data_IF_681711816414
#
_entry.id   IF_681711816414
#
_cell.length_a   1.000
_cell.length_b   1.000
_cell.length_c   1.000
_cell.angle_alpha   90.00
_cell.angle_beta   90.00
_cell.angle_gamma   90.00
#
_symmetry.space_group_name_H-M   'P 1'
#
loop_
_entity.id
_entity.type
_entity.pdbx_description
1 polymer ?
#
# COMPACT_ATOMS: atom_id res chain seq x y z
N UNK A 1 0.43 -2.47 12.53
CA UNK A 1 -0.21 -2.08 11.36
C UNK A 1 -1.10 -3.17 10.49
N UNK A 2 -2.15 -3.08 10.41
CA UNK A 2 -2.30 -3.80 8.66
C UNK A 2 -2.36 -3.14 7.72
N UNK A 3 -1.03 -2.81 7.06
CA UNK A 3 -0.89 -2.05 5.56
C UNK A 3 0.02 -3.01 5.15
N UNK A 4 -0.50 -3.59 3.63
CA UNK A 4 0.40 -4.22 2.54
C UNK A 4 0.90 -6.10 3.49
N UNK A 5 0.01 -6.15 4.12
CA UNK A 5 0.59 -7.85 3.91
C UNK A 5 1.96 -7.49 5.60
N UNK A 6 2.44 -6.73 5.59
CA UNK A 6 3.70 -6.65 6.36
C UNK A 6 3.73 -6.56 8.12
N UNK A 7 3.82 -7.70 8.45
CA UNK A 7 3.52 -8.34 10.03
C UNK A 7 4.50 -7.77 10.66
N UNK A 8 4.14 -7.51 11.52
CA UNK A 8 5.24 -7.56 12.66
C UNK A 8 5.42 -8.33 14.06
N UNK A 9 6.04 -8.83 14.35
CA UNK A 9 5.41 -10.23 15.49
C UNK A 9 6.20 -11.04 16.46
N UNK A 10 6.20 -11.37 17.44
CA UNK A 10 7.17 -12.50 18.18
C UNK A 10 6.60 -12.91 18.71
N UNK A 11 6.49 -14.13 17.94
CA UNK A 11 5.78 -15.97 18.41
C UNK A 11 6.97 -16.29 19.71
N UNK A 12 6.73 -16.24 21.30
CA UNK A 12 7.10 -16.89 22.15
C UNK A 12 6.61 -18.59 22.61
N UNK A 13 7.49 -19.78 21.89
CA UNK A 13 6.96 -20.82 21.75
C UNK A 13 6.74 -21.29 23.35
N UNK A 14 6.53 -22.92 23.40
CA UNK A 14 7.30 -23.94 24.40
C UNK A 14 7.98 -24.17 24.01
N UNK A 15 9.23 -24.90 24.79
CA UNK A 15 10.21 -25.46 25.08
C UNK A 15 11.39 -23.94 24.77
N UNK A 16 10.98 -22.58 25.31
CA UNK A 16 12.07 -21.51 24.83
C UNK A 16 12.34 -21.31 23.80
N UNK A 17 11.63 -21.40 22.46
CA UNK A 17 11.64 -21.15 21.12
C UNK A 17 11.30 -19.76 20.82
N UNK A 18 11.53 -18.81 20.28
CA UNK A 18 11.25 -17.86 19.76
C UNK A 18 11.33 -17.56 18.64
N UNK A 19 10.16 -17.19 17.72
CA UNK A 19 10.17 -16.19 16.15
C UNK A 19 9.94 -14.84 16.31
N UNK A 20 10.78 -14.26 15.48
CA UNK A 20 10.82 -12.72 15.60
C UNK A 20 10.57 -12.28 13.72
N UNK A 21 9.07 -12.10 13.99
CA UNK A 21 8.63 -11.96 12.19
C UNK A 21 9.34 -10.30 12.11
N UNK A 22 10.13 -10.05 11.16
CA UNK A 22 10.43 -8.21 11.10
C UNK A 22 9.57 -8.08 9.41
N UNK A 23 8.53 -8.29 9.29
CA UNK A 23 8.10 -7.48 7.62
C UNK A 23 8.08 -8.68 6.95
N UNK A 24 7.91 -9.80 6.98
CA UNK A 24 7.83 -11.31 6.19
C UNK A 24 9.05 -11.96 6.58
N UNK A 25 10.51 -11.22 7.04
CA UNK A 25 11.20 -11.98 7.69
C UNK A 25 11.13 -12.60 8.70
N UNK A 26 11.55 -13.98 9.15
CA UNK A 26 11.20 -14.61 10.37
C UNK A 26 12.90 -15.27 10.71
N UNK A 27 13.10 -14.60 12.17
CA UNK A 27 14.40 -14.65 12.32
C UNK A 27 14.03 -15.70 13.92
N UNK A 28 14.54 -17.02 13.99
CA UNK A 28 14.51 -17.47 14.93
C UNK A 28 15.60 -17.27 16.34
N UNK A 29 15.11 -17.55 17.42
CA UNK A 29 15.52 -17.23 18.39
C UNK A 29 14.99 -18.29 19.16
N UNK A 30 15.51 -17.77 20.55
CA UNK A 30 15.03 -18.26 22.28
C UNK A 30 14.67 -17.15 23.04
N UNK A 31 13.62 -17.87 23.98
CA UNK A 31 13.58 -17.03 25.28
C UNK A 31 13.49 -17.80 26.56
N UNK A 32 13.83 -16.83 27.17
CA UNK A 32 13.79 -17.56 29.08
C UNK A 32 13.17 -16.88 29.97
N UNK A 33 11.83 -17.26 30.53
CA UNK A 33 11.20 -16.34 31.65
C UNK A 33 12.09 -16.36 33.04
N UNK A 34 12.06 -14.90 33.30
CA UNK A 34 12.99 -14.29 34.43
C UNK A 34 11.62 -14.33 35.76
N UNK A 35 10.46 -13.99 35.41
CA UNK A 35 9.82 -13.97 36.37
C UNK A 35 7.75 -13.70 35.62
N UNK A 36 6.84 -13.33 36.39
CA UNK A 36 5.63 -13.27 36.36
C UNK A 36 5.47 -12.00 34.38
N UNK A 37 6.37 -11.02 34.41
CA UNK A 37 6.29 -9.85 34.13
C UNK A 37 7.97 -9.44 33.07
N UNK A 38 9.00 -10.37 33.04
CA UNK A 38 10.09 -10.04 32.54
C UNK A 38 10.44 -11.52 31.77
N UNK A 39 11.09 -11.55 30.64
CA UNK A 39 11.64 -12.98 30.00
C UNK A 39 13.14 -11.90 29.49
N UNK A 40 13.59 -13.16 29.30
CA UNK A 40 14.94 -12.58 28.14
C UNK A 40 15.12 -13.60 26.99
N UNK A 41 15.08 -12.84 25.77
CA UNK A 41 14.92 -12.77 24.36
C UNK A 41 16.30 -13.13 23.82
N UNK A 42 16.21 -13.59 23.18
CA UNK A 42 17.93 -13.86 21.98
C UNK A 42 17.68 -14.32 20.52
N UNK A 43 17.85 -13.24 19.68
CA UNK A 43 18.29 -13.52 18.39
C UNK A 43 19.36 -13.06 18.09
N UNK A 44 19.89 -13.76 16.78
CA UNK A 44 20.99 -13.89 16.52
C UNK A 44 22.14 -13.38 17.49
N UNK A 45 22.34 -14.15 18.65
CA UNK A 45 23.18 -14.08 19.80
C UNK A 45 23.38 -12.87 20.34
N UNK A 46 22.47 -12.08 20.02
CA UNK A 46 22.55 -10.56 20.88
C UNK A 46 20.85 -10.91 21.72
N UNK A 47 21.16 -10.64 23.26
CA UNK A 47 19.89 -11.08 23.91
C UNK A 47 19.48 -9.63 24.93
N UNK A 48 18.39 -9.73 24.99
CA UNK A 48 17.65 -8.48 25.65
C UNK A 48 16.40 -8.95 26.29
N UNK A 49 16.46 -8.12 27.34
CA UNK A 49 14.82 -8.35 28.28
C UNK A 49 13.67 -7.73 28.17
N UNK A 50 12.87 -8.66 27.91
CA UNK A 50 12.03 -7.84 27.00
C UNK A 50 10.60 -7.86 28.99
N UNK A 51 9.99 -6.62 28.81
CA UNK A 51 9.27 -6.46 30.24
C UNK A 51 7.37 -6.66 29.29
N UNK A 52 7.11 -6.73 30.67
CA UNK A 52 5.07 -7.08 29.98
C UNK A 52 4.63 -6.03 30.89
N UNK A 53 3.72 -5.43 30.82
CA UNK A 53 3.03 -4.24 31.82
C UNK A 53 1.67 -3.91 30.64
N UNK A 54 0.64 -4.21 31.58
CA UNK A 54 -1.24 -4.29 30.94
C UNK A 54 -0.85 -4.88 29.26
N UNK A 55 -0.72 -5.83 29.17
CA UNK A 55 -0.88 -7.10 28.10
C UNK A 55 -0.10 -6.19 26.97
N UNK A 56 1.09 -5.33 26.98
CA UNK A 56 1.61 -4.72 26.01
C UNK A 56 3.32 -5.55 26.51
N UNK A 57 3.91 -6.04 26.02
CA UNK A 57 5.64 -6.90 25.80
C UNK A 57 5.67 -5.79 24.61
N UNK A 58 7.60 -5.26 25.92
CA UNK A 58 8.00 -4.27 25.24
C UNK A 58 9.79 -5.24 25.46
N UNK A 59 10.04 -4.98 24.31
CA UNK A 59 11.35 -5.55 24.20
C UNK A 59 12.77 -4.01 23.69
N UNK A 60 13.42 -4.17 23.77
CA UNK A 60 14.68 -3.22 23.84
C UNK A 60 15.92 -3.52 23.04
N UNK A 61 15.76 -3.51 21.85
CA UNK A 61 17.08 -4.15 21.37
C UNK A 61 17.80 -2.55 20.25
N UNK A 62 18.97 -2.47 20.86
CA UNK A 62 19.77 -1.63 20.31
C UNK A 62 19.35 0.18 20.73
N UNK A 63 18.92 0.01 21.73
CA UNK A 63 17.98 1.46 21.72
C UNK A 63 16.54 1.74 20.89
N UNK A 64 16.16 1.00 20.17
CA UNK A 64 15.07 0.86 19.76
C UNK A 64 14.14 0.13 20.40
N UNK A 65 13.27 0.88 20.65
CA UNK A 65 11.92 0.03 21.93
C UNK A 65 10.92 -0.33 20.84
N UNK A 66 10.16 -1.99 20.81
CA UNK A 66 9.47 -2.62 20.08
C UNK A 66 8.35 -2.70 21.45
N UNK A 67 7.34 -2.75 20.73
CA UNK A 67 5.72 -3.31 21.61
C UNK A 67 4.66 -3.60 21.33
N UNK A 68 4.49 -4.96 21.78
CA UNK A 68 3.80 -6.21 20.77
C UNK A 68 2.60 -6.26 21.65
N UNK A 69 1.06 -6.01 21.66
CA UNK A 69 -0.05 -6.62 21.95
C UNK A 69 0.08 -7.76 21.66
N UNK A 70 -0.52 -8.71 22.83
CA UNK A 70 -1.04 -10.47 23.04
C UNK A 70 -2.20 -10.31 22.11
N UNK A 71 -2.09 -10.83 21.01
CA UNK A 71 -3.58 -11.94 20.50
C UNK A 71 -3.83 -12.82 21.12
N UNK A 72 -5.09 -13.33 20.30
CA UNK A 72 -5.60 -14.51 20.76
C UNK A 72 -5.09 -15.82 19.85
N UNK A 73 -5.06 -16.83 20.28
CA UNK A 73 -4.61 -17.78 19.70
C UNK A 73 -5.18 -18.00 18.10
N UNK A 74 -6.62 -17.72 18.17
CA UNK A 74 -7.59 -17.90 16.34
C UNK A 74 -6.40 -16.29 15.99
N UNK A 75 -6.55 -15.25 16.73
CA UNK A 75 -5.87 -14.41 15.58
C UNK A 75 -4.40 -14.27 14.97
N UNK A 76 -3.66 -14.72 16.23
CA UNK A 76 -2.22 -15.19 15.70
C UNK A 76 -2.03 -16.56 14.68
N UNK A 77 -3.04 -17.35 14.93
CA UNK A 77 -3.13 -18.32 13.98
C UNK A 77 -2.97 -17.83 12.56
N UNK A 78 -4.37 -16.79 12.51
CA UNK A 78 -4.52 -15.88 10.87
C UNK A 78 -3.67 -15.36 10.94
N UNK A 79 -2.85 -14.56 12.09
CA UNK A 79 -1.75 -13.29 11.36
C UNK A 79 -0.63 -13.91 10.58
N UNK A 80 -0.20 -15.22 11.47
CA UNK A 80 1.04 -16.25 10.76
C UNK A 80 0.72 -16.93 9.46
N UNK A 81 -0.52 -17.30 9.32
CA UNK A 81 -1.16 -17.77 7.69
C UNK A 81 -0.81 -16.63 6.59
N UNK A 82 -1.54 -15.33 7.13
CA UNK A 82 -1.38 -14.14 6.60
C UNK A 82 0.28 -13.29 5.88
N UNK A 83 0.79 -13.55 6.71
CA UNK A 83 2.49 -13.39 7.19
C UNK A 83 2.75 -14.86 5.98
N UNK A 84 2.95 -15.78 6.21
CA UNK A 84 3.36 -17.06 4.75
C UNK A 84 2.58 -16.40 4.04
N UNK A 85 1.81 -16.24 3.79
CA UNK A 85 1.01 -16.20 2.30
C UNK A 85 1.52 -14.93 1.39
N UNK A 86 2.19 -13.85 2.43
CA UNK A 86 2.87 -12.32 1.89
C UNK A 86 4.43 -13.06 1.77
N UNK A 87 4.73 -14.02 2.45
CA UNK A 87 6.23 -14.16 2.01
C UNK A 87 5.90 -15.24 0.57
N UNK A 88 5.32 -15.98 0.37
CA UNK A 88 5.18 -17.03 -0.77
C UNK A 88 5.22 -16.58 -1.77
N UNK A 89 4.59 -15.02 -1.81
CA UNK A 89 3.86 -14.05 -3.02
C UNK A 89 5.64 -13.09 -3.07
N UNK A 90 6.21 -13.64 -2.29
CA UNK A 90 7.70 -12.67 -2.78
C UNK A 90 8.68 -13.30 -2.98
N UNK A 91 8.50 -14.53 -2.70
CA UNK A 91 9.86 -15.57 -3.05
C UNK A 91 9.83 -16.24 -4.48
N UNK A 92 8.32 -16.12 -5.15
CA UNK A 92 8.17 -16.53 -6.68
C UNK A 92 8.35 -15.46 -7.42
N UNK A 93 9.36 -14.24 -7.30
CA UNK A 93 9.97 -13.22 -7.47
C UNK A 93 11.46 -12.92 -8.09
N UNK A 94 12.19 -14.28 -7.96
CA UNK A 94 13.81 -13.53 -8.07
C UNK A 94 13.92 -14.47 -9.37
N UNK A 95 13.49 -14.70 -10.46
CA UNK A 95 13.41 -14.87 -11.82
C UNK A 95 12.32 -14.10 -12.88
N UNK A 96 13.37 -12.55 -13.47
CA UNK A 96 13.05 -11.56 -14.25
C UNK A 96 12.26 -11.57 -15.22
N UNK A 97 11.07 -10.42 -14.94
CA UNK A 97 10.17 -9.90 -15.91
C UNK A 97 8.96 -10.04 -15.56
N UNK A 98 8.49 -8.83 -15.36
CA UNK A 98 7.14 -8.22 -15.15
C UNK A 98 6.19 -9.04 -14.49
N UNK A 99 5.65 -7.79 -13.49
CA UNK A 99 4.60 -7.56 -12.58
C UNK A 99 3.31 -8.07 -12.73
N UNK A 100 3.43 -9.36 -13.09
CA UNK A 100 1.31 -9.64 -12.66
C UNK A 100 1.36 -10.71 -11.51
N UNK A 101 1.38 -10.26 -10.13
CA UNK A 101 1.16 -10.96 -9.44
C UNK A 101 -0.61 -11.02 -9.55
N UNK A 102 -1.26 -12.60 -10.05
CA UNK A 102 -2.50 -12.75 -9.51
C UNK A 102 -3.53 -13.27 -8.52
N UNK A 103 -4.10 -12.31 -8.10
CA UNK A 103 -4.52 -12.99 -6.14
C UNK A 103 -6.11 -13.12 -6.38
N UNK A 104 -6.15 -13.93 -6.34
CA UNK A 104 -7.57 -14.53 -5.99
C UNK A 104 -9.13 -14.04 -6.54
N UNK A 105 -9.88 -14.99 -7.46
CA UNK A 105 -11.12 -14.60 -7.85
C UNK A 105 -12.45 -13.76 -6.76
N UNK A 106 -12.11 -12.54 -6.68
CA UNK A 106 -12.88 -11.56 -6.44
C UNK A 106 -13.00 -11.26 -7.47
N UNK A 107 -13.85 -11.09 -8.82
CA UNK A 107 -13.60 -10.64 -9.98
C UNK A 107 -13.83 -8.94 -9.44
N UNK A 108 -12.56 -8.47 -10.16
CA UNK A 108 -12.25 -7.06 -10.30
C UNK A 108 -13.16 -6.73 -11.19
N UNK A 109 -13.78 -6.21 -10.80
CA UNK A 109 -15.37 -5.44 -11.22
C UNK A 109 -14.26 -4.33 -12.35
N UNK A 110 -13.94 -4.61 -13.36
CA UNK A 110 -13.47 -3.64 -14.49
C UNK A 110 -14.57 -3.49 -15.53
N UNK A 111 -14.34 -2.07 -15.47
CA UNK A 111 -15.13 -1.19 -16.97
C UNK A 111 -14.33 -0.80 -17.55
N UNK A 112 -14.30 -1.24 -18.92
CA UNK A 112 -13.37 -0.63 -19.90
C UNK A 112 -14.17 0.76 -19.97
N UNK A 113 -13.05 1.77 -20.08
CA UNK A 113 -13.39 3.34 -20.67
C UNK A 113 -12.84 4.12 -21.78
N UNK A 114 -11.57 4.04 -21.86
CA UNK A 114 -10.69 4.02 -23.61
C UNK A 114 -10.85 5.31 -23.79
N UNK A 115 -10.42 6.07 -22.91
CA UNK A 115 -10.80 7.70 -23.42
C UNK A 115 -9.53 8.32 -22.95
N UNK A 116 -9.45 9.18 -24.03
CA UNK A 116 -8.15 9.89 -24.04
C UNK A 116 -8.53 10.97 -23.94
N UNK A 117 -8.25 11.84 -22.64
CA UNK A 117 -8.55 13.12 -22.03
C UNK A 117 -7.38 14.20 -22.34
N UNK A 118 -6.35 13.63 -22.35
CA UNK A 118 -5.34 14.85 -22.86
C UNK A 118 -4.34 14.40 -24.01
N UNK A 119 -3.43 15.65 -25.25
CA UNK A 119 -2.74 14.52 -25.90
C UNK A 119 -2.25 16.14 -26.16
N UNK A 120 -0.69 16.72 -25.61
CA UNK A 120 -0.39 17.58 -26.44
C UNK A 120 1.29 17.18 -25.74
N UNK A 121 1.84 18.22 -26.13
CA UNK A 121 3.41 18.46 -26.14
C UNK A 121 4.20 17.77 -24.06
N UNK A 122 3.18 18.06 -23.52
CA UNK A 122 3.31 17.82 -22.06
C UNK A 122 3.61 16.32 -21.87
N UNK A 123 2.11 15.91 -21.97
CA UNK A 123 1.96 14.68 -21.60
C UNK A 123 0.75 14.25 -22.82
N UNK A 124 0.07 12.59 -22.35
CA UNK A 124 -0.83 11.97 -23.14
C UNK A 124 -1.66 11.48 -21.35
N UNK A 125 -3.04 11.52 -21.19
CA UNK A 125 -3.60 11.07 -20.97
C UNK A 125 -4.69 10.26 -20.87
N UNK A 126 -4.65 8.94 -20.97
CA UNK A 126 -6.20 7.65 -20.92
C UNK A 126 -6.88 7.23 -19.71
N UNK A 127 -8.07 7.42 -19.64
CA UNK A 127 -8.53 6.16 -19.07
C UNK A 127 -9.16 5.42 -19.23
N UNK A 128 -8.28 4.72 -18.54
CA UNK A 128 -8.16 3.06 -19.81
C UNK A 128 -9.45 2.38 -18.76
N UNK A 129 -9.53 2.37 -17.50
CA UNK A 129 -11.27 1.53 -16.88
C UNK A 129 -11.28 2.34 -15.38
N UNK A 130 -12.85 1.84 -15.68
CA UNK A 130 -12.57 1.92 -13.71
C UNK A 130 -13.15 0.65 -13.30
N UNK A 131 -12.69 0.47 -12.19
CA UNK A 131 -12.43 -0.67 -11.13
C UNK A 131 -12.63 -0.42 -9.90
N UNK A 132 -12.94 -1.27 -8.68
CA UNK A 132 -12.70 -1.21 -7.31
C UNK A 132 -11.41 -2.25 -6.85
N UNK A 133 -11.13 -1.55 -6.55
CA UNK A 133 -9.21 -2.35 -5.90
C UNK A 133 -9.75 -3.12 -5.06
N UNK A 134 -8.05 -4.05 -4.42
CA UNK A 134 -8.29 -4.95 -3.56
C UNK A 134 -8.67 -4.37 -1.95
N UNK A 135 -8.73 -3.04 -1.89
CA UNK A 135 -8.92 -2.41 -0.30
C UNK A 135 -10.24 -2.29 -0.41
N UNK A 136 -11.31 -2.67 -1.73
CA UNK A 136 -12.25 -2.11 -1.99
C UNK A 136 -12.73 -0.70 -2.38
N UNK A 137 -11.55 0.38 -2.65
CA UNK A 137 -11.42 1.71 -2.89
C UNK A 137 -11.97 1.92 -4.18
N UNK A 138 -13.01 2.55 -5.23
CA UNK A 138 -13.38 2.99 -6.58
C UNK A 138 -12.65 4.15 -6.98
N UNK A 139 -11.98 4.04 -8.35
CA UNK A 139 -11.53 4.90 -9.00
C UNK A 139 -11.18 4.27 -10.66
N UNK A 140 -10.75 5.01 -11.10
CA UNK A 140 -9.81 5.24 -12.42
C UNK A 140 -8.33 4.95 -12.70
N UNK A 141 -8.59 3.77 -13.81
CA UNK A 141 -6.79 3.33 -14.13
C UNK A 141 -6.39 4.64 -15.22
N UNK A 142 -6.02 5.08 -15.19
CA UNK A 142 -5.34 5.87 -15.99
C UNK A 142 -3.72 5.99 -16.59
N UNK A 143 -4.11 5.74 -17.95
CA UNK A 143 -2.02 5.40 -18.59
C UNK A 143 -1.71 7.22 -18.96
N UNK A 144 -0.28 7.36 -18.21
CA UNK A 144 -0.06 8.57 -18.88
C UNK A 144 1.45 8.67 -19.61
N UNK A 145 1.41 9.37 -20.50
CA UNK A 145 2.64 9.13 -20.78
C UNK A 145 3.43 10.96 -20.74
N UNK A 146 4.60 11.20 -20.35
CA UNK A 146 5.26 11.73 -20.71
C UNK A 146 5.82 12.07 -21.58
N UNK A 147 5.57 13.12 -22.58
CA UNK A 147 6.06 13.63 -23.66
C UNK A 147 6.84 14.89 -23.56
N UNK A 148 7.15 15.35 -22.39
CA UNK A 148 7.81 16.53 -22.44
C UNK A 148 9.74 16.04 -22.02
N UNK A 149 10.44 17.00 -21.74
CA UNK A 149 11.76 16.63 -21.64
C UNK A 149 12.19 16.49 -20.01
N UNK A 150 11.46 17.06 -19.52
CA UNK A 150 11.62 16.82 -17.56
C UNK A 150 10.50 15.76 -17.47
N UNK A 151 11.56 15.12 -15.93
CA UNK A 151 10.43 14.68 -15.46
C UNK A 151 9.35 14.98 -15.00
N UNK A 152 8.15 14.99 -15.05
CA UNK A 152 6.65 15.60 -14.35
C UNK A 152 6.23 14.43 -13.36
N UNK A 153 5.47 15.11 -12.68
CA UNK A 153 4.65 14.64 -11.65
C UNK A 153 3.28 15.10 -11.82
N UNK A 154 2.66 14.39 -11.96
CA UNK A 154 0.57 14.35 -12.38
C UNK A 154 -0.05 14.19 -10.83
N UNK A 155 -0.84 15.21 -10.63
CA UNK A 155 -2.02 14.76 -9.51
C UNK A 155 -2.90 15.01 -9.06
N UNK A 156 -3.81 14.64 -8.64
CA UNK A 156 -5.61 15.24 -8.99
C UNK A 156 -5.53 16.54 -8.18
N UNK A 157 -5.96 17.22 -8.50
CA UNK A 157 -6.25 18.92 -7.95
C UNK A 157 -6.94 18.59 -7.12
N UNK A 158 -6.73 18.88 -5.57
CA UNK A 158 -7.21 18.80 -4.47
C UNK A 158 -8.15 19.92 -4.40
N UNK A 159 -9.81 19.26 -3.71
CA UNK A 159 -10.80 20.59 -3.88
C UNK A 159 -11.63 20.69 -5.34
N UNK A 160 -11.32 20.20 -5.85
CA UNK A 160 -12.01 20.25 -7.87
C UNK A 160 -12.45 19.38 -7.93
N UNK A 161 -12.24 18.23 -7.34
CA UNK A 161 -12.86 16.96 -7.60
C UNK A 161 -14.37 16.36 -7.32
N UNK A 162 -15.57 16.02 -7.95
CA UNK A 162 -16.57 15.95 -7.51
C UNK A 162 -17.10 14.36 -8.24
N UNK A 163 -18.23 13.66 -7.41
CA UNK A 163 -18.91 12.70 -7.93
C UNK A 163 -20.23 12.72 -8.20
N UNK A 164 -20.88 13.07 -9.30
CA UNK A 164 -22.13 13.18 -9.35
C UNK A 164 -22.77 14.62 -8.37
N UNK A 165 -22.14 15.63 -8.65
CA UNK A 165 -22.66 16.69 -7.90
C UNK A 165 -22.38 16.91 -6.84
N UNK A 166 -21.28 15.88 -5.99
CA UNK A 166 -20.71 15.92 -4.61
C UNK A 166 -19.53 16.45 -4.36
N UNK A 167 -18.75 16.80 -3.83
CA UNK A 167 -17.40 17.21 -3.73
C UNK A 167 -16.81 15.65 -2.99
N UNK A 168 -16.27 15.09 -3.55
CA UNK A 168 -14.74 14.27 -3.46
C UNK A 168 -13.78 13.79 -4.21
N UNK A 169 -12.67 14.20 -3.03
CA UNK A 169 -11.16 14.59 -3.89
C UNK A 169 -10.71 13.29 -3.65
N UNK A 170 -10.05 12.65 -4.92
CA UNK A 170 -9.47 11.60 -5.51
C UNK A 170 -8.05 11.55 -5.13
N UNK A 171 -7.35 10.35 -4.69
CA UNK A 171 -5.51 10.36 -4.55
C UNK A 171 -5.27 9.97 -5.99
N UNK A 172 -4.23 10.69 -6.32
CA UNK A 172 -3.40 10.85 -7.61
C UNK A 172 -2.12 11.42 -7.51
N UNK A 173 -1.04 10.46 -7.70
CA UNK A 173 0.83 11.09 -7.32
C UNK A 173 1.18 10.34 -8.24
N UNK A 174 1.76 10.55 -9.17
CA UNK A 174 2.72 9.69 -10.40
C UNK A 174 3.39 10.72 -10.65
N UNK A 175 5.15 10.03 -10.79
CA UNK A 175 6.24 10.49 -11.03
C UNK A 175 6.30 9.94 -12.46
N UNK A 176 6.64 10.69 -13.44
CA UNK A 176 7.36 9.89 -14.61
C UNK A 176 8.33 10.58 -15.45
N UNK A 177 9.39 9.50 -15.89
CA UNK A 177 10.66 10.22 -16.76
C UNK A 177 10.00 10.59 -18.24
N UNK A 178 10.91 11.73 -18.85
CA UNK A 178 10.83 12.18 -20.29
C UNK A 178 10.48 10.69 -21.33
N UNK A 179 9.76 10.48 -21.59
CA UNK A 179 9.65 9.73 -23.10
C UNK A 179 9.07 8.30 -22.19
N UNK A 180 8.87 8.38 -21.10
CA UNK A 180 8.30 7.00 -20.39
C UNK A 180 6.48 6.96 -20.16
N UNK A 181 5.71 5.71 -20.26
CA UNK A 181 4.69 5.66 -19.81
C UNK A 181 4.40 5.06 -18.25
N UNK A 182 3.27 5.34 -17.51
CA UNK A 182 2.90 4.82 -16.37
C UNK A 182 1.32 4.23 -16.32
N UNK A 183 0.98 3.13 -15.98
CA UNK A 183 -0.63 2.93 -15.69
C UNK A 183 -0.46 2.75 -13.92
N UNK A 184 -1.00 4.20 -13.48
CA UNK A 184 -1.62 4.31 -12.29
C UNK A 184 -3.02 4.50 -11.52
N UNK A 185 -3.53 4.24 -10.75
CA UNK A 185 -4.99 3.99 -10.20
C UNK A 185 -4.87 5.66 -9.64
N UNK A 186 -6.04 6.22 -9.96
CA UNK A 186 -6.72 7.17 -9.26
C UNK A 186 -7.95 6.78 -8.30
N UNK A 187 -8.30 6.75 -7.26
CA UNK A 187 -9.18 6.23 -6.69
C UNK A 187 -9.34 7.03 -5.42
N UNK A 188 -10.91 6.89 -5.19
CA UNK A 188 -11.72 7.72 -4.23
C UNK A 188 -12.04 7.06 -3.06
N UNK A 189 -11.67 7.28 -1.71
CA UNK A 189 -12.17 6.89 -0.34
C UNK A 189 -13.70 6.68 -0.43
N UNK A 190 -13.80 4.64 0.46
CA UNK A 190 -15.31 4.67 0.70
C UNK A 190 -16.04 5.51 0.97
N UNK A 191 -15.63 6.20 1.80
CA UNK A 191 -16.72 7.37 2.34
C UNK A 191 -16.97 7.81 1.96
N UNK A 192 -17.01 8.43 0.39
CA UNK A 192 -16.99 9.60 -0.44
C UNK A 192 -17.45 8.69 -1.29
N UNK A 193 -16.80 7.62 -2.07
CA UNK A 193 -17.38 6.88 -3.26
C UNK A 193 -17.45 5.24 -2.85
N UNK A 194 -18.62 4.94 -2.23
CA UNK A 194 -19.17 3.89 -1.53
C UNK A 194 -19.02 2.59 -2.83
N UNK A 195 -19.14 2.23 -4.16
CA UNK A 195 -19.23 1.71 -4.78
C UNK A 195 -18.82 1.97 -6.29
N UNK A 196 -18.45 1.06 -7.53
CA UNK A 196 -18.21 1.70 -8.53
C UNK A 196 -18.84 2.05 -9.07
N UNK A 197 -20.37 1.60 -8.82
CA UNK A 197 -21.93 1.90 -9.39
C UNK A 197 -21.54 3.53 -8.93
N UNK A 198 -21.17 3.93 -8.38
CA UNK A 198 -21.46 5.19 -8.11
C UNK A 198 -20.43 6.63 -9.36
N UNK A 199 -19.65 5.74 -9.63
CA UNK A 199 -18.35 6.86 -10.53
C UNK A 199 -19.44 6.71 -11.82
N UNK A 200 -20.69 7.76 -12.01
CA UNK A 200 -21.99 7.92 -12.96
C UNK A 200 -20.78 9.48 -13.53
N UNK A 201 -20.99 10.04 -12.64
CA UNK A 201 -20.50 11.71 -13.28
C UNK A 201 -19.28 11.90 -12.38
N UNK A 202 -17.73 12.20 -12.93
CA UNK A 202 -16.81 12.47 -12.12
C UNK A 202 -16.23 13.52 -12.92
N UNK A 203 -15.86 14.64 -12.43
CA UNK A 203 -15.50 15.85 -12.38
C UNK A 203 -14.59 16.75 -12.14
N UNK A 204 -13.61 17.27 -12.43
CA UNK A 204 -12.14 17.62 -11.37
C UNK A 204 -11.31 18.49 -12.45
N UNK A 205 -10.09 18.17 -11.99
CA UNK A 205 -8.60 18.56 -12.52
C UNK A 205 -7.33 18.19 -12.07
N UNK A 206 -6.80 17.41 -13.40
CA UNK A 206 -5.45 17.22 -12.86
C UNK A 206 -4.49 17.89 -13.23
N UNK A 207 -3.12 18.29 -12.62
CA UNK A 207 -2.76 19.10 -12.62
C UNK A 207 -1.16 18.51 -12.26
N UNK A 208 -0.23 19.43 -13.46
CA UNK A 208 0.93 18.51 -13.93
C UNK A 208 1.87 19.65 -12.97
N UNK A 209 3.54 19.11 -12.58
CA UNK A 209 4.04 19.53 -12.04
C UNK A 209 6.16 19.27 -12.84
N UNK A 210 6.48 20.48 -12.85
CA UNK A 210 8.05 19.79 -12.65
C UNK A 210 8.80 18.93 -11.47
N UNK A 211 8.70 17.68 -11.64
CA UNK A 211 9.43 16.98 -10.62
C UNK A 211 10.36 17.23 -9.47
N UNK A 212 11.30 18.11 -9.96
CA UNK A 212 12.32 18.68 -9.55
C UNK A 212 12.07 20.11 -8.89
N UNK A 213 11.47 20.87 -9.48
CA UNK A 213 10.48 22.58 -9.07
C UNK A 213 9.60 22.51 -8.29
N UNK A 214 8.70 21.89 -8.78
CA UNK A 214 7.08 21.51 -7.84
C UNK A 214 6.54 22.45 -9.11
N UNK A 215 7.16 23.31 -10.01
CA UNK A 215 6.51 24.09 -10.79
C UNK A 215 5.02 23.51 -11.19
N UNK A 216 3.65 24.39 -11.64
CA UNK A 216 2.42 23.95 -12.38
C UNK A 216 3.03 24.24 -13.79
N UNK A 217 3.10 23.05 -14.37
CA UNK A 217 3.21 23.40 -15.95
C UNK A 217 2.01 23.45 -16.68
N UNK A 218 0.92 22.37 -16.29
CA UNK A 218 -0.39 22.41 -16.77
C UNK A 218 -1.39 22.21 -16.09
N UNK A 219 -2.43 22.24 -16.06
CA UNK A 219 -3.55 21.95 -15.62
C UNK A 219 -5.02 21.25 -16.60
N UNK A 220 -5.69 20.30 -16.81
CA UNK A 220 -6.13 19.59 -17.47
C UNK A 220 -7.53 19.38 -16.83
N UNK A 221 -8.78 19.70 -17.65
CA UNK A 221 -9.50 18.82 -17.29
C UNK A 221 -9.81 17.46 -17.05
N UNK A 222 -10.73 16.87 -15.91
CA UNK A 222 -10.86 15.26 -15.87
C UNK A 222 -12.42 15.60 -15.69
N UNK A 223 -13.17 14.88 -17.05
CA UNK A 223 -14.29 14.46 -16.92
C UNK A 223 -14.40 12.93 -17.52
N UNK A 224 -15.37 12.06 -16.60
CA UNK A 224 -15.32 10.80 -17.13
C UNK A 224 -17.06 10.36 -16.87
#
# INVERSE_FOLDING_TARGET
MKALGIYCYVDLQDEGKAELNLMGEPLEGTWEAKSASECDITFEGETATATLEDDLLSLDMDGEVMSFKRLSDEDATKLKEDAASALDSLAESEEGEDAGSSWGDDEEIVEEVNQQIVNDDTCTIEIVNKKTDWAGDSGYTLRITNNSASDISVDASWGTFSVNGTMADPVLSETIKPGCNAETFMWFAQSDVPDLASLVSVEGKLEVYDANTYETIATYPFAA
#
